data_IF_766925546427
#
_entry.id   IF_766925546427
#
_cell.length_a   1.000
_cell.length_b   1.000
_cell.length_c   1.000
_cell.angle_alpha   90.00
_cell.angle_beta   90.00
_cell.angle_gamma   90.00
#
_symmetry.space_group_name_H-M   'P 1'
#
loop_
_entity.id
_entity.type
_entity.pdbx_description
1 polymer ?
#
# COMPACT_ATOMS: atom_id res chain seq x y z
N UNK A 1 12.23 -5.21 18.96
CA UNK A 1 10.87 -4.13 18.67
C UNK A 1 9.95 -5.23 18.31
N UNK A 2 8.62 -5.39 19.58
CA UNK A 2 7.72 -5.98 19.87
C UNK A 2 6.40 -5.39 19.31
N UNK A 3 6.34 -6.12 18.14
CA UNK A 3 4.63 -5.94 17.49
C UNK A 3 2.97 -6.45 18.26
N UNK A 4 2.73 -5.77 18.60
CA UNK A 4 1.22 -6.20 18.94
C UNK A 4 0.63 -6.23 17.90
N UNK A 5 0.15 -7.44 17.45
CA UNK A 5 -1.38 -7.62 16.09
C UNK A 5 -2.44 -7.74 17.22
N UNK A 6 -3.21 -6.77 17.08
CA UNK A 6 -4.65 -6.69 17.60
C UNK A 6 -5.78 -6.94 16.04
N UNK A 7 -6.39 -8.17 16.54
CA UNK A 7 -7.37 -8.52 15.86
C UNK A 7 -8.63 -8.27 16.54
N UNK A 8 -9.54 -6.89 15.72
CA UNK A 8 -10.77 -6.29 16.27
C UNK A 8 -11.79 -7.34 15.44
N UNK A 9 -13.13 -7.96 15.06
CA UNK A 9 -13.55 -7.94 14.50
C UNK A 9 -14.42 -6.98 14.39
N UNK A 10 -14.71 -6.21 12.90
CA UNK A 10 -15.85 -5.50 12.80
C UNK A 10 -17.07 -6.03 11.73
N UNK A 11 -17.83 -5.30 12.00
CA UNK A 11 -19.27 -6.03 10.74
C UNK A 11 -19.36 -4.67 10.52
N UNK A 12 -19.66 -4.55 8.90
CA UNK A 12 -19.53 -2.93 8.70
C UNK A 12 -20.40 -3.24 7.26
N UNK A 13 -21.75 -3.13 6.93
CA UNK A 13 -22.73 -2.98 5.80
C UNK A 13 -23.16 -1.88 5.13
N UNK A 14 -24.09 -2.10 3.91
CA UNK A 14 -24.76 -0.78 3.56
C UNK A 14 -23.69 -0.39 2.41
N UNK A 15 -23.77 0.96 2.19
CA UNK A 15 -22.83 1.60 1.84
C UNK A 15 -21.34 1.80 1.87
N UNK A 16 -21.09 1.94 3.77
CA UNK A 16 -19.89 2.02 4.03
C UNK A 16 -19.14 0.56 3.88
N UNK A 17 -19.67 -0.62 4.17
CA UNK A 17 -19.52 -1.43 3.18
C UNK A 17 -19.29 -1.85 2.15
N UNK A 18 -19.75 -1.15 1.10
CA UNK A 18 -19.18 -1.23 -0.54
C UNK A 18 -17.61 -0.08 -0.28
N UNK A 19 -18.13 0.86 0.40
CA UNK A 19 -16.80 1.68 0.12
C UNK A 19 -15.54 0.95 0.53
N UNK A 20 -15.36 0.39 1.85
CA UNK A 20 -14.51 -0.11 2.10
C UNK A 20 -13.98 -1.23 1.00
N UNK A 21 -15.11 -1.92 0.74
CA UNK A 21 -14.88 -3.04 -0.62
C UNK A 21 -14.04 -2.42 -1.56
N UNK A 22 -14.65 -1.64 -2.51
CA UNK A 22 -14.64 -0.70 -3.15
C UNK A 22 -12.81 -0.29 -2.88
N UNK A 23 -12.82 0.60 -2.38
CA UNK A 23 -10.98 1.16 -1.87
C UNK A 23 -10.20 -0.22 -2.37
N UNK A 24 -10.32 -1.21 -0.96
CA UNK A 24 -9.62 -2.12 -0.82
C UNK A 24 -9.32 -2.78 -1.97
N UNK A 25 -10.60 -3.05 -3.02
CA UNK A 25 -10.22 -3.39 -4.95
C UNK A 25 -9.12 -2.58 -5.70
N UNK A 26 -9.49 -0.93 -5.53
CA UNK A 26 -8.73 -0.32 -6.11
C UNK A 26 -7.60 -0.05 -5.62
N UNK A 27 -7.18 -0.04 -4.14
CA UNK A 27 -5.82 -0.15 -3.23
C UNK A 27 -4.93 -1.55 -4.08
N UNK A 28 -5.84 -2.79 -3.93
CA UNK A 28 -5.00 -4.21 -4.63
C UNK A 28 -4.67 -3.45 -6.04
N UNK A 29 -5.75 -3.17 -7.27
CA UNK A 29 -5.50 -3.49 -8.17
C UNK A 29 -3.95 -2.18 -8.35
N UNK A 30 -4.19 -0.64 -7.85
CA UNK A 30 -3.52 -0.23 -8.18
C UNK A 30 -1.64 -0.81 -7.20
N UNK A 31 -1.49 -1.69 -6.43
CA UNK A 31 -0.59 -2.51 -6.06
C UNK A 31 0.16 -2.87 -7.28
N UNK A 32 -0.52 -4.02 -7.42
CA UNK A 32 -0.49 -4.98 -8.85
C UNK A 32 -0.07 -4.01 -10.06
N UNK A 33 -0.61 -2.97 -10.63
CA UNK A 33 0.24 -1.97 -11.42
C UNK A 33 1.21 -1.46 -11.27
N UNK A 34 0.83 -0.73 -10.16
CA UNK A 34 2.73 -0.48 -9.82
C UNK A 34 3.77 -1.18 -9.72
N UNK A 35 3.66 -2.73 -9.07
CA UNK A 35 4.76 -3.84 -8.70
C UNK A 35 4.74 -4.12 -10.11
N UNK A 36 4.01 -4.28 -11.12
CA UNK A 36 4.58 -4.90 -12.63
C UNK A 36 5.18 -3.79 -13.44
N UNK A 37 4.92 -2.42 -12.95
CA UNK A 37 5.66 -1.26 -13.53
C UNK A 37 7.61 -1.12 -13.08
N UNK A 38 7.23 -1.27 -11.48
CA UNK A 38 8.66 -1.64 -11.04
C UNK A 38 9.45 -2.60 -11.33
N UNK A 39 8.67 -3.73 -11.60
CA UNK A 39 9.37 -5.06 -12.18
C UNK A 39 10.21 -4.65 -13.52
N UNK A 40 9.93 -3.68 -14.21
CA UNK A 40 10.14 -3.57 -15.49
C UNK A 40 11.56 -2.41 -15.42
N UNK A 41 11.81 -1.06 -14.79
CA UNK A 41 12.93 -0.55 -14.36
C UNK A 41 14.23 -0.88 -14.19
N UNK A 42 15.06 -0.23 -14.55
CA UNK A 42 16.15 -1.37 -14.78
C UNK A 42 16.86 -0.81 -13.13
N UNK A 43 16.19 0.53 -12.77
CA UNK A 43 17.12 1.19 -11.84
C UNK A 43 15.65 1.92 -11.02
N UNK A 44 15.65 1.13 -10.07
CA UNK A 44 14.41 2.20 -8.86
C UNK A 44 15.27 3.06 -7.92
N UNK A 45 14.82 3.64 -7.37
CA UNK A 45 15.19 4.62 -6.66
C UNK A 45 15.35 4.30 -4.93
N UNK A 46 16.32 4.90 -4.20
CA UNK A 46 16.79 4.41 -3.44
C UNK A 46 15.99 4.76 -1.62
N UNK A 47 14.85 5.69 -2.26
CA UNK A 47 14.51 6.78 -0.95
C UNK A 47 12.87 6.87 -1.22
N UNK A 48 12.20 6.86 -0.17
CA UNK A 48 10.81 7.02 -0.37
C UNK A 48 10.21 8.37 -1.22
N UNK A 49 10.89 9.35 -0.78
CA UNK A 49 10.36 10.35 -2.02
C UNK A 49 10.76 10.02 -3.37
N UNK A 50 11.97 9.22 -3.80
CA UNK A 50 11.88 8.83 -5.31
C UNK A 50 11.03 8.28 -5.74
N UNK A 51 10.62 6.85 -4.50
CA UNK A 51 9.63 6.16 -5.14
C UNK A 51 8.24 6.62 -5.35
N UNK A 52 7.72 7.75 -4.78
CA UNK A 52 6.48 8.32 -4.36
C UNK A 52 6.81 9.37 -6.21
N UNK A 53 7.63 10.30 -5.79
CA UNK A 53 7.88 10.91 -7.39
C UNK A 53 7.63 9.75 -8.98
N UNK A 54 8.34 8.85 -8.80
CA UNK A 54 8.13 7.64 -9.85
C UNK A 54 6.87 7.40 -10.13
N UNK A 55 5.99 7.08 -8.72
CA UNK A 55 5.43 5.90 -9.47
C UNK A 55 3.90 6.22 -8.62
N UNK A 56 3.52 7.43 -7.88
CA UNK A 56 2.36 8.33 -7.56
C UNK A 56 1.63 8.27 -8.64
N UNK A 57 1.59 9.26 -9.77
CA UNK A 57 0.64 9.41 -10.88
C UNK A 57 0.05 8.08 -11.58
N UNK A 58 0.62 6.61 -11.49
CA UNK A 58 0.15 5.79 -11.82
C UNK A 58 -0.70 5.05 -10.46
N UNK A 59 -0.47 5.01 -9.52
CA UNK A 59 -1.19 4.64 -8.21
C UNK A 59 -2.59 5.88 -8.41
N UNK A 60 -2.44 7.28 -8.23
CA UNK A 60 -3.26 8.04 -8.03
C UNK A 60 -4.62 7.82 -9.57
N UNK A 61 -4.08 7.43 -10.67
CA UNK A 61 -4.97 6.83 -11.88
C UNK A 61 -6.10 5.71 -11.78
N UNK A 62 -5.45 5.09 -10.63
CA UNK A 62 -6.19 3.85 -10.28
C UNK A 62 -7.31 4.33 -9.26
N UNK A 63 -6.31 4.72 -7.52
CA UNK A 63 -7.05 5.02 -7.06
C UNK A 63 -7.10 6.99 -6.48
N UNK A 64 -7.92 7.38 -7.02
CA UNK A 64 -7.55 9.14 -6.92
C UNK A 64 -7.95 9.30 -5.60
N UNK A 65 -7.22 9.15 -4.93
CA UNK A 65 -6.84 9.59 -3.54
C UNK A 65 -5.51 9.46 -3.26
N UNK A 66 -4.79 10.30 -3.04
CA UNK A 66 -3.22 10.92 -2.47
C UNK A 66 -2.99 10.12 -1.39
N UNK A 67 -3.94 10.20 -0.30
CA UNK A 67 -3.43 9.16 0.92
C UNK A 67 -3.36 7.49 0.68
N UNK A 68 -4.11 7.31 -0.43
CA UNK A 68 -4.06 5.62 -0.70
C UNK A 68 -3.20 5.74 -1.73
N UNK A 69 -2.89 6.45 -3.09
CA UNK A 69 -2.22 6.24 -3.89
C UNK A 69 -0.28 5.98 -3.32
N UNK A 70 -0.56 6.84 -2.33
CA UNK A 70 0.94 7.46 -1.27
C UNK A 70 1.29 5.59 -0.80
N UNK A 71 0.28 5.26 -0.18
CA UNK A 71 0.25 3.92 0.21
C UNK A 71 0.47 2.58 -0.30
N UNK A 72 -0.40 2.71 -1.91
CA UNK A 72 0.24 2.11 -2.29
C UNK A 72 2.03 1.69 -3.09
N UNK A 73 2.22 2.84 -3.36
CA UNK A 73 4.19 3.33 -3.71
C UNK A 73 4.56 2.97 -2.51
N UNK A 74 4.61 3.05 -1.04
CA UNK A 74 4.80 2.75 0.14
C UNK A 74 5.07 1.09 0.09
N UNK A 75 3.88 0.63 -0.16
CA UNK A 75 3.89 -0.71 -0.18
C UNK A 75 4.50 -1.63 -0.62
N UNK A 76 4.32 -0.84 -2.41
CA UNK A 76 5.51 -1.75 -3.56
C UNK A 76 6.71 -1.61 -3.16
N UNK A 77 7.65 0.01 -2.96
CA UNK A 77 8.67 -0.07 -1.94
C UNK A 77 8.89 -0.89 -1.13
N UNK A 78 8.37 -0.97 0.23
CA UNK A 78 8.50 -2.09 1.12
C UNK A 78 9.01 -3.54 0.59
N UNK A 79 8.05 -4.00 -0.25
CA UNK A 79 8.50 -5.26 -1.15
C UNK A 79 9.65 -5.24 -1.32
N UNK A 80 10.01 -4.42 -2.17
CA UNK A 80 11.19 -4.33 -2.99
C UNK A 80 12.53 -3.86 -1.93
N UNK A 81 12.62 -3.83 -0.68
CA UNK A 81 13.54 -3.17 0.53
C UNK A 81 13.56 -4.89 1.06
N UNK A 82 12.49 -5.08 1.27
CA UNK A 82 12.56 -6.79 1.60
C UNK A 82 13.43 -7.96 0.93
N UNK A 83 13.03 -7.56 -0.41
CA UNK A 83 13.72 -8.49 -1.44
C UNK A 83 14.68 -8.24 -1.70
N UNK A 84 15.55 -6.84 -1.04
CA UNK A 84 16.92 -6.93 -1.03
C UNK A 84 17.53 -7.52 0.53
N UNK A 85 16.76 -7.10 1.56
CA UNK A 85 16.97 -7.50 2.55
C UNK A 85 17.35 -8.84 2.93
N UNK A 86 16.41 -9.53 2.11
CA UNK A 86 16.51 -11.61 2.14
C UNK A 86 16.96 -11.79 0.82
N UNK A 87 18.12 -11.14 0.10
CA UNK A 87 18.40 -11.62 -1.49
C UNK A 87 17.25 -12.29 -2.19
N UNK A 88 16.40 -11.96 -2.18
CA UNK A 88 14.93 -12.52 -2.97
C UNK A 88 14.98 -11.66 -3.99
N UNK A 89 14.79 -12.49 -5.45
CA UNK A 89 14.97 -11.66 -6.85
C UNK A 89 13.65 -11.00 -6.65
N UNK A 90 13.57 -9.66 -6.71
CA UNK A 90 12.37 -8.71 -6.45
C UNK A 90 11.46 -9.19 -8.20
N UNK A 91 11.70 -9.36 -9.06
CA UNK A 91 11.50 -9.90 -10.34
C UNK A 91 10.45 -11.24 -10.57
N UNK A 92 10.90 -11.82 -9.65
CA UNK A 92 9.60 -12.92 -9.35
C UNK A 92 9.05 -12.97 -8.30
N UNK A 93 8.76 -11.89 -7.31
CA UNK A 93 7.58 -11.57 -6.52
C UNK A 93 6.27 -11.38 -6.68
N UNK A 94 5.43 -12.01 -6.32
CA UNK A 94 4.05 -12.13 -6.60
C UNK A 94 3.32 -11.53 -5.70
N UNK A 95 2.08 -10.74 -5.66
CA UNK A 95 1.35 -10.36 -5.21
C UNK A 95 0.13 -11.38 -4.99
N UNK A 96 -0.29 -12.07 -3.89
CA UNK A 96 -1.65 -12.79 -4.00
C UNK A 96 -3.34 -11.72 -3.86
N UNK A 97 -3.96 -12.92 -3.54
CA UNK A 97 -5.36 -12.46 -3.36
C UNK A 97 -5.44 -11.91 -2.23
N UNK A 98 -5.51 -10.64 -1.66
CA UNK A 98 -6.01 -9.65 -0.53
C UNK A 98 -6.81 -8.58 -0.84
N UNK A 99 -7.44 -8.41 0.13
CA UNK A 99 -8.29 -7.17 0.55
C UNK A 99 -7.99 -6.58 1.52
N UNK A 100 -6.76 -5.34 1.09
CA UNK A 100 -6.35 -4.35 2.28
C UNK A 100 -6.17 -3.05 1.45
N UNK A 101 -6.08 -1.86 2.60
CA UNK A 101 -5.72 -1.23 2.24
C UNK A 101 -5.04 -0.13 3.26
N UNK A 102 -3.81 0.90 2.85
CA UNK A 102 -3.06 1.49 3.94
C UNK A 102 -3.27 3.08 3.52
N UNK A 103 -3.67 3.91 4.74
CA UNK A 103 -3.41 5.72 3.81
C UNK A 103 -2.12 5.59 4.60
N UNK A 104 -1.27 6.49 4.20
CA UNK A 104 0.44 7.00 3.94
C UNK A 104 0.31 8.14 5.32
N UNK A 105 -1.10 8.90 5.43
CA UNK A 105 -0.84 10.07 6.15
C UNK A 105 -2.53 10.27 6.66
N UNK A 106 -2.06 10.36 8.46
CA UNK A 106 -3.21 10.93 9.05
C UNK A 106 -4.55 11.56 8.59
N UNK A 107 -5.94 11.47 9.24
CA UNK A 107 -6.50 11.90 8.73
C UNK A 107 -7.11 13.25 9.61
N UNK A 108 -7.36 14.73 9.56
CA UNK A 108 -7.68 15.87 10.60
C UNK A 108 -8.86 15.77 10.51
N UNK A 109 -9.44 15.92 11.64
CA UNK A 109 -9.03 15.34 12.67
C UNK A 109 -8.99 13.95 13.02
N UNK A 110 -7.39 13.90 14.00
CA UNK A 110 -7.11 11.98 14.05
C UNK A 110 -8.28 11.54 14.68
N UNK A 111 -9.11 10.86 13.78
CA UNK A 111 -10.26 9.57 14.04
C UNK A 111 -8.98 8.26 14.56
N UNK A 112 -8.16 8.27 14.60
CA UNK A 112 -7.71 6.95 14.64
C UNK A 112 -7.10 6.79 16.24
N UNK A 113 -7.01 5.57 16.70
CA UNK A 113 -7.06 5.53 18.21
C UNK A 113 -5.73 4.93 17.82
N UNK A 114 -4.57 5.87 18.92
CA UNK A 114 -3.12 5.65 18.91
C UNK A 114 -2.93 4.71 20.01
N UNK A 115 -2.81 3.57 19.91
CA UNK A 115 -1.81 2.61 21.32
C UNK A 115 -0.88 2.84 21.44
N UNK A 116 -0.80 3.26 22.40
CA UNK A 116 0.71 3.98 23.17
C UNK A 116 1.06 2.57 24.11
N UNK A 117 2.01 2.03 23.80
CA UNK A 117 2.94 1.23 24.80
C UNK A 117 3.15 1.81 25.92
#
# INVERSE_FOLDING_TARGET
MDYITIKLPFDVDGDVGKELLSTAWLFKTAAHRVLGIAKQQHVLPGTKIGWVSMFRQVAYGIVPNRRYADGVVTLVMSIYESCRSLSVDFRGVELGDWLMFQQSELEHPNRNITLKQ
#
